data_IF_046406239197
#
_entry.id   IF_046406239197
#
_cell.length_a   1.000
_cell.length_b   1.000
_cell.length_c   1.000
_cell.angle_alpha   90.00
_cell.angle_beta   90.00
_cell.angle_gamma   90.00
#
_symmetry.space_group_name_H-M   'P 1'
#
loop_
_entity.id
_entity.type
_entity.pdbx_description
1 polymer ?
#
# COMPACT_ATOMS: atom_id res chain seq x y z
N UNK A 1 7.34 -20.92 2.01
CA UNK A 1 7.07 -19.26 2.26
C UNK A 1 6.92 -18.54 1.38
N UNK A 2 7.34 -18.75 -0.09
CA UNK A 2 7.65 -18.44 -1.23
C UNK A 2 6.10 -18.05 -2.05
N UNK A 3 5.04 -19.20 -1.45
CA UNK A 3 3.62 -18.39 -1.78
C UNK A 3 3.13 -17.49 -1.25
N UNK A 4 3.54 -17.50 -0.39
CA UNK A 4 2.75 -16.18 0.76
C UNK A 4 2.81 -15.35 0.02
N UNK A 5 3.99 -14.55 -0.35
CA UNK A 5 4.77 -13.42 -0.81
C UNK A 5 4.32 -13.42 -2.05
N UNK A 6 4.01 -14.24 -2.92
CA UNK A 6 3.38 -13.87 -4.47
C UNK A 6 1.75 -13.25 -4.40
N UNK A 7 1.32 -13.11 -3.08
CA UNK A 7 0.30 -12.40 -2.68
C UNK A 7 0.63 -10.84 -2.76
N UNK A 8 1.33 -9.91 -2.11
CA UNK A 8 1.88 -8.68 -2.13
C UNK A 8 2.66 -8.39 -3.51
N UNK A 9 3.00 -9.36 -3.77
CA UNK A 9 4.24 -9.56 -5.18
C UNK A 9 2.90 -8.97 -6.31
N UNK A 10 1.94 -9.84 -6.80
CA UNK A 10 0.98 -9.62 -7.54
C UNK A 10 0.10 -8.76 -7.52
N UNK A 11 0.00 -8.20 -6.35
CA UNK A 11 -1.06 -6.97 -5.99
C UNK A 11 -0.21 -5.61 -6.22
N UNK A 12 0.95 -5.77 -5.87
CA UNK A 12 1.81 -4.54 -6.42
C UNK A 12 2.18 -4.51 -7.72
N UNK A 13 1.78 -5.26 -8.62
CA UNK A 13 2.15 -5.42 -10.05
C UNK A 13 0.88 -5.31 -10.92
N UNK A 14 -0.44 -5.86 -10.44
CA UNK A 14 -1.38 -5.49 -11.05
C UNK A 14 -1.79 -3.68 -10.69
N UNK A 15 -1.35 -3.20 -9.76
CA UNK A 15 -1.95 -1.93 -9.02
C UNK A 15 -0.68 -1.14 -10.40
N UNK A 16 0.36 -1.72 -10.41
CA UNK A 16 1.06 -0.52 -11.69
C UNK A 16 0.57 -0.43 -12.56
N UNK A 17 0.42 -1.80 -13.35
CA UNK A 17 -0.40 -2.08 -14.34
C UNK A 17 -1.30 -1.21 -14.29
N UNK A 18 -2.51 -1.31 -13.80
CA UNK A 18 -3.79 -0.30 -13.25
C UNK A 18 -3.45 0.97 -13.39
N UNK A 19 -2.34 1.68 -13.30
CA UNK A 19 -1.72 3.02 -12.97
C UNK A 19 -1.41 3.03 -14.50
N UNK A 20 -0.58 2.58 -15.45
CA UNK A 20 0.19 2.60 -16.59
C UNK A 20 -1.44 2.77 -17.29
N UNK A 21 -2.44 1.76 -17.29
CA UNK A 21 -3.25 1.96 -18.29
C UNK A 21 -4.00 3.08 -18.09
N UNK A 22 -4.53 3.70 -16.77
CA UNK A 22 -4.73 4.92 -16.63
C UNK A 22 -4.28 6.51 -16.97
N UNK A 23 -2.89 5.99 -16.54
CA UNK A 23 -1.79 7.51 -17.30
C UNK A 23 -2.16 7.00 -18.75
N UNK A 24 -2.42 6.40 -19.39
CA UNK A 24 -2.34 6.94 -21.10
C UNK A 24 -4.07 6.80 -21.57
N UNK A 25 -4.89 6.26 -20.44
CA UNK A 25 -6.26 6.92 -20.88
C UNK A 25 -6.51 8.10 -20.57
N UNK A 26 -6.21 8.71 -19.73
CA UNK A 26 -7.28 9.73 -18.60
C UNK A 26 -6.57 10.20 -18.16
N UNK A 27 -6.47 11.83 -18.18
CA UNK A 27 -6.26 12.83 -17.17
C UNK A 27 -5.82 12.56 -15.98
N UNK A 28 -4.99 12.18 -15.19
CA UNK A 28 -4.73 12.44 -13.30
C UNK A 28 -5.60 13.16 -12.77
N UNK A 29 -5.25 14.86 -13.49
CA UNK A 29 -5.63 15.88 -12.76
C UNK A 29 -7.38 15.87 -12.63
N UNK A 30 -7.98 16.02 -14.22
CA UNK A 30 -9.34 15.80 -14.06
C UNK A 30 -10.53 14.34 -13.50
N UNK A 31 -9.59 13.37 -14.10
CA UNK A 31 -9.65 12.37 -13.09
C UNK A 31 -10.21 12.04 -11.43
N UNK A 32 -9.24 12.88 -10.88
CA UNK A 32 -9.01 12.68 -9.63
C UNK A 32 -10.34 14.46 -9.03
N UNK A 33 -10.32 15.20 -9.97
CA UNK A 33 -11.32 16.55 -9.37
C UNK A 33 -12.63 15.47 -9.41
N UNK A 34 -13.08 14.85 -10.51
CA UNK A 34 -14.28 14.38 -10.34
C UNK A 34 -14.62 13.50 -9.26
N UNK A 35 -13.26 12.47 -8.59
CA UNK A 35 -13.82 11.48 -7.55
C UNK A 35 -13.96 12.88 -6.47
N UNK A 36 -13.08 13.55 -6.55
CA UNK A 36 -13.23 14.77 -5.22
C UNK A 36 -15.14 15.40 -5.46
N UNK A 37 -15.63 15.50 -6.59
CA UNK A 37 -16.79 16.08 -6.63
C UNK A 37 -17.97 15.27 -6.15
N UNK A 38 -17.73 13.84 -6.32
CA UNK A 38 -18.37 12.68 -5.86
C UNK A 38 -18.78 12.29 -4.42
N UNK A 39 -19.49 12.53 -3.80
CA UNK A 39 -19.59 11.66 -2.70
C UNK A 39 -19.18 10.92 -2.22
N UNK A 40 -19.57 10.08 -3.24
CA UNK A 40 -18.97 8.23 -2.90
C UNK A 40 -17.26 7.48 -3.24
N UNK A 41 -16.93 8.90 -4.10
CA UNK A 41 -15.42 9.44 -4.09
C UNK A 41 -15.01 9.46 -3.26
N UNK A 42 -15.49 10.89 -2.69
CA UNK A 42 -14.41 10.85 -1.39
C UNK A 42 -14.50 10.11 -0.13
N UNK A 43 -15.64 9.45 0.17
CA UNK A 43 -15.63 7.92 1.17
C UNK A 43 -14.51 6.57 0.88
N UNK A 44 -14.79 6.69 -0.46
CA UNK A 44 -13.06 5.89 -1.43
C UNK A 44 -12.04 6.03 -1.58
N UNK A 45 -11.89 7.66 -0.83
CA UNK A 45 -10.19 8.06 -0.55
C UNK A 45 -10.63 8.24 1.09
N UNK A 46 -10.99 8.05 1.57
CA UNK A 46 -11.28 8.70 3.57
C UNK A 46 -10.89 6.67 3.51
N UNK A 47 -11.56 5.62 3.08
CA UNK A 47 -12.00 4.18 3.49
C UNK A 47 -9.88 3.71 2.60
N UNK A 48 -9.29 4.48 1.92
CA UNK A 48 -8.24 3.90 1.38
C UNK A 48 -7.06 4.37 2.51
N UNK A 49 -7.34 6.26 2.70
CA UNK A 49 -6.42 6.68 3.30
C UNK A 49 -6.42 6.22 4.64
N UNK A 50 -7.27 5.55 5.34
CA UNK A 50 -7.67 5.09 6.40
C UNK A 50 -7.07 3.54 6.49
N UNK A 51 -6.91 2.94 5.36
CA UNK A 51 -6.61 1.65 5.48
C UNK A 51 -4.80 2.48 5.21
N UNK A 52 -4.42 2.82 4.50
CA UNK A 52 -2.86 3.21 4.60
C UNK A 52 -2.39 3.89 6.43
N UNK A 53 -3.37 4.58 6.73
CA UNK A 53 -2.57 4.88 8.05
C UNK A 53 -2.72 3.38 9.34
N UNK A 54 -3.95 2.58 8.87
CA UNK A 54 -3.17 1.41 9.45
C UNK A 54 -2.25 0.30 9.36
N UNK A 55 -1.84 0.14 7.98
CA UNK A 55 -0.48 -0.48 7.69
C UNK A 55 0.67 0.36 8.32
N UNK A 56 0.47 1.44 7.86
CA UNK A 56 1.57 2.51 8.23
C UNK A 56 1.86 2.35 9.73
N UNK A 57 0.79 2.31 10.62
CA UNK A 57 1.24 2.00 11.94
C UNK A 57 1.62 0.40 12.42
N UNK A 58 1.48 -0.54 11.58
CA UNK A 58 2.37 -1.77 11.40
C UNK A 58 3.76 -1.57 11.17
N UNK A 59 3.29 -0.91 10.24
CA UNK A 59 4.87 -0.80 9.40
C UNK A 59 5.86 -0.04 10.81
N UNK A 60 5.59 1.03 11.38
CA UNK A 60 5.99 1.68 12.36
C UNK A 60 6.95 0.97 13.73
N UNK A 61 5.23 0.12 13.71
CA UNK A 61 5.55 -0.83 15.19
C UNK A 61 7.13 -2.01 14.49
N UNK A 62 6.63 -2.78 13.54
CA UNK A 62 7.47 -3.85 13.32
C UNK A 62 8.77 -3.69 12.66
N UNK A 63 8.66 -2.47 11.89
CA UNK A 63 9.90 -2.17 11.13
C UNK A 63 11.15 -1.65 11.96
N UNK A 64 12.16 -2.30 12.18
CA UNK A 64 13.58 -2.09 12.89
C UNK A 64 14.40 -0.89 12.74
N UNK A 65 13.80 -0.90 11.36
CA UNK A 65 14.80 0.31 10.64
C UNK A 65 14.03 1.92 10.56
N UNK A 66 13.90 3.02 11.48
CA UNK A 66 13.45 4.13 11.57
C UNK A 66 13.79 4.74 10.10
N UNK A 67 14.40 4.87 9.20
CA UNK A 67 14.85 5.16 8.11
C UNK A 67 13.72 4.90 6.88
N UNK A 68 13.58 3.24 6.83
CA UNK A 68 12.63 2.56 5.86
C UNK A 68 11.00 2.87 6.59
N UNK A 69 10.74 3.25 8.00
CA UNK A 69 9.32 3.52 8.52
C UNK A 69 9.50 5.02 8.10
N UNK A 70 10.32 5.61 8.11
CA UNK A 70 10.00 7.36 7.27
C UNK A 70 9.64 7.36 6.16
N UNK A 71 10.43 6.60 5.26
CA UNK A 71 10.10 6.23 3.84
C UNK A 71 8.75 5.80 3.98
N UNK A 72 8.58 4.62 3.67
CA UNK A 72 6.97 4.50 4.26
C UNK A 72 5.88 5.64 4.27
N UNK A 73 5.86 5.97 5.39
CA UNK A 73 5.04 7.48 5.87
C UNK A 73 4.98 8.19 4.47
N UNK A 74 6.23 8.33 4.25
CA UNK A 74 6.64 9.61 3.02
C UNK A 74 5.53 9.45 1.63
N UNK A 75 5.95 7.90 1.67
CA UNK A 75 5.81 7.86 0.06
C UNK A 75 4.42 6.61 -0.03
N UNK A 76 3.66 6.24 1.19
CA UNK A 76 2.40 5.71 1.21
C UNK A 76 1.50 6.57 1.18
N UNK A 77 1.00 7.53 1.03
CA UNK A 77 0.66 9.03 0.63
C UNK A 77 -0.06 8.98 -1.33
N UNK A 78 1.45 8.76 -1.31
CA UNK A 78 1.20 9.05 -3.11
C UNK A 78 1.61 7.92 -4.01
N UNK A 79 2.32 6.76 -3.78
CA UNK A 79 2.39 5.59 -4.53
C UNK A 79 1.12 4.25 -3.83
N UNK A 80 0.33 4.87 -2.88
CA UNK A 80 -0.66 4.25 -2.47
C UNK A 80 0.19 2.58 -1.93
N UNK A 81 -1.33 1.60 -2.58
CA UNK A 81 -0.52 0.30 -1.78
C UNK A 81 0.77 -0.32 -2.19
N UNK A 82 1.52 0.15 -3.34
CA UNK A 82 2.49 0.05 -3.53
C UNK A 82 3.91 -0.42 -2.10
N UNK A 83 3.70 0.64 -2.05
CA UNK A 83 4.50 1.06 -0.30
C UNK A 83 4.27 -0.34 0.40
N UNK A 84 3.01 -0.21 0.98
CA UNK A 84 2.78 -1.77 2.27
C UNK A 84 3.06 -2.73 1.37
N UNK A 85 2.52 -2.83 0.25
CA UNK A 85 2.82 -4.17 -0.61
C UNK A 85 4.49 -4.94 -0.73
N UNK A 86 5.41 -3.62 -1.20
CA UNK A 86 6.69 -3.91 -1.51
C UNK A 86 7.09 -4.56 0.32
N UNK A 87 6.69 -3.73 1.36
CA UNK A 87 7.34 -4.27 2.26
C UNK A 87 6.72 -5.35 3.09
N UNK A 88 5.32 -5.35 2.94
CA UNK A 88 5.29 -6.61 3.48
C UNK A 88 5.84 -7.94 2.53
N UNK A 89 6.17 -7.77 1.40
CA UNK A 89 6.72 -8.80 0.04
C UNK A 89 7.97 -9.36 1.11
N UNK A 90 9.06 -8.07 1.61
CA UNK A 90 10.30 -8.52 1.94
C UNK A 90 10.28 -8.66 3.58
N UNK A 91 9.05 -8.65 4.92
CA UNK A 91 8.75 -8.77 6.07
C UNK A 91 7.99 -9.63 6.32
N UNK A 92 7.35 -10.55 5.23
CA UNK A 92 6.45 -11.41 5.43
C UNK A 92 7.28 -13.07 6.20
N UNK A 93 8.26 -13.31 5.66
CA UNK A 93 8.78 -14.01 6.30
C UNK A 93 9.13 -14.14 7.90
N UNK A 94 9.88 -12.76 8.10
CA UNK A 94 9.39 -12.02 9.55
C UNK A 94 8.61 -12.69 10.40
N UNK A 95 7.47 -12.06 9.88
CA UNK A 95 6.40 -12.04 10.78
C UNK A 95 6.07 -13.06 10.84
N UNK A 96 5.68 -13.87 9.45
CA UNK A 96 5.05 -15.05 10.07
C UNK A 96 6.07 -16.02 11.19
N UNK A 97 7.47 -16.29 10.83
CA UNK A 97 8.07 -16.19 12.26
C UNK A 97 7.96 -15.93 13.47
N UNK A 98 7.47 -14.68 13.59
CA UNK A 98 7.21 -14.32 15.39
C UNK A 98 6.14 -14.69 15.83
N UNK A 99 5.15 -14.50 14.44
CA UNK A 99 3.71 -14.97 15.10
C UNK A 99 3.49 -16.48 15.11
N UNK A 100 4.32 -17.50 14.61
CA UNK A 100 4.80 -19.22 15.08
C UNK A 100 5.44 -19.05 16.34
N UNK A 101 6.05 -18.45 16.85
CA UNK A 101 6.67 -18.42 17.81
C UNK A 101 5.89 -17.62 19.10
N UNK A 102 5.01 -16.73 19.02
CA UNK A 102 3.86 -16.01 19.90
C UNK A 102 2.49 -17.15 20.03
N UNK A 103 2.60 -18.36 19.11
CA UNK A 103 1.56 -19.42 18.88
C UNK A 103 1.94 -20.66 19.72
#
# INVERSE_FOLDING_TARGET
MTLLRLVPAIAALLLVGAIAAAAVTADFAASFAMIMGDPWGIVTLVDLYAGFAVVLVLIALLEPRRAVTGLAILATPVLGSLVPAAWLYYRLPLIVALVRRAA
#
